data_IF_960624865304
#
_entry.id   IF_960624865304
#
_cell.length_a   1.000
_cell.length_b   1.000
_cell.length_c   1.000
_cell.angle_alpha   90.00
_cell.angle_beta   90.00
_cell.angle_gamma   90.00
#
_symmetry.space_group_name_H-M   'P 1'
#
loop_
_entity.id
_entity.type
_entity.pdbx_description
1 polymer ?
#
# COMPACT_ATOMS: atom_id res chain seq x y z
N UNK A 1 22.28 9.32 -3.43
CA UNK A 1 21.98 9.29 -2.07
C UNK A 1 22.70 8.02 -1.56
N UNK A 2 22.84 8.06 -0.85
CA UNK A 2 23.88 6.82 0.12
C UNK A 2 23.00 6.26 1.22
N UNK A 3 22.71 5.37 1.22
CA UNK A 3 21.85 4.26 2.09
C UNK A 3 22.87 3.74 3.40
N UNK A 4 23.10 4.00 4.61
CA UNK A 4 23.90 3.51 4.87
C UNK A 4 23.32 2.28 5.42
N UNK A 5 24.15 1.09 5.63
CA UNK A 5 24.08 -0.30 6.55
C UNK A 5 22.65 -0.64 7.09
N UNK A 6 21.95 0.26 7.96
CA UNK A 6 20.56 -0.28 8.58
C UNK A 6 20.01 0.25 7.77
N UNK A 7 19.66 1.07 6.52
CA UNK A 7 19.10 1.91 5.52
C UNK A 7 18.90 0.65 4.21
N UNK A 8 20.07 0.25 3.79
CA UNK A 8 20.36 -0.80 2.61
C UNK A 8 19.21 -2.11 3.11
N UNK A 9 19.63 -3.01 2.12
CA UNK A 9 19.68 -4.37 2.52
C UNK A 9 19.95 -5.01 3.92
N UNK A 10 20.92 -4.74 4.70
CA UNK A 10 21.35 -5.66 5.67
C UNK A 10 21.93 -6.30 5.92
N UNK A 11 21.71 -7.65 6.47
CA UNK A 11 22.12 -8.92 5.44
C UNK A 11 20.94 -10.16 4.74
N UNK A 12 19.91 -9.25 4.18
CA UNK A 12 19.16 -10.11 3.26
C UNK A 12 19.25 -8.95 1.80
N UNK A 13 20.30 -9.01 1.08
CA UNK A 13 20.41 -8.28 0.07
C UNK A 13 19.97 -9.73 -0.92
N UNK A 14 19.01 -9.13 -2.15
CA UNK A 14 18.74 -10.11 -3.29
C UNK A 14 20.00 -10.58 -3.82
N UNK A 15 20.44 -12.03 -3.97
CA UNK A 15 21.63 -12.81 -3.80
C UNK A 15 22.22 -12.16 -6.00
N UNK A 16 20.84 -12.15 -6.42
CA UNK A 16 21.76 -10.97 -7.96
C UNK A 16 22.60 -10.17 -8.17
N UNK A 17 22.41 -9.41 -6.78
CA UNK A 17 23.61 -8.26 -6.41
C UNK A 17 24.78 -8.46 -6.21
N UNK A 18 25.61 -9.85 -5.80
CA UNK A 18 26.26 -10.47 -5.27
C UNK A 18 26.61 -9.15 -3.94
N UNK A 19 25.91 -8.61 -3.05
CA UNK A 19 26.41 -7.63 -1.85
C UNK A 19 26.87 -8.58 -0.39
N UNK A 20 28.09 -7.91 -0.18
CA UNK A 20 28.68 -8.60 1.11
C UNK A 20 26.83 -7.96 2.22
N UNK A 21 26.87 -8.80 3.35
CA UNK A 21 26.20 -8.30 4.37
C UNK A 21 26.53 -6.87 5.12
N UNK A 22 25.60 -6.27 5.41
CA UNK A 22 25.26 -4.73 5.22
C UNK A 22 26.41 -3.90 4.68
N UNK A 23 26.58 -3.96 3.29
CA UNK A 23 27.06 -2.94 2.15
C UNK A 23 26.57 -1.89 2.65
N UNK A 24 27.24 -1.05 2.77
CA UNK A 24 26.79 0.57 2.00
C UNK A 24 26.45 0.76 0.66
N UNK A 25 25.47 1.17 0.52
CA UNK A 25 25.44 1.54 -1.19
C UNK A 25 25.18 3.30 -1.19
N UNK A 26 25.62 3.16 -2.37
CA UNK A 26 25.62 5.25 -3.05
C UNK A 26 24.82 4.77 -4.49
N UNK A 27 23.35 5.69 -4.84
CA UNK A 27 22.95 5.18 -5.28
C UNK A 27 22.83 6.83 -6.16
N UNK A 28 22.84 7.21 -7.34
CA UNK A 28 22.70 8.12 -8.71
C UNK A 28 21.01 7.52 -8.83
N UNK A 29 20.60 8.91 -8.23
CA UNK A 29 18.70 8.61 -8.42
C UNK A 29 18.22 9.58 -9.48
N UNK A 30 17.90 9.62 -10.83
CA UNK A 30 17.15 10.81 -11.43
C UNK A 30 15.85 10.92 -11.62
N UNK A 31 15.17 11.56 -10.26
CA UNK A 31 13.64 11.33 -10.94
C UNK A 31 13.01 12.62 -12.08
N UNK A 32 12.68 11.83 -12.95
CA UNK A 32 11.91 11.96 -14.43
C UNK A 32 10.24 12.95 -14.22
N UNK A 33 9.99 12.18 -13.36
CA UNK A 33 8.49 12.32 -13.36
C UNK A 33 7.72 11.60 -12.06
N UNK A 34 6.70 12.53 -11.00
CA UNK A 34 5.93 11.71 -10.04
C UNK A 34 4.72 12.53 -10.41
N UNK A 35 3.70 12.00 -9.94
CA UNK A 35 2.44 12.04 -9.91
C UNK A 35 2.30 11.85 -8.10
N UNK A 36 1.99 13.23 -7.64
CA UNK A 36 1.43 13.47 -6.44
C UNK A 36 -0.14 12.64 -6.27
N UNK A 37 0.26 11.67 -5.21
CA UNK A 37 -1.16 11.48 -4.85
C UNK A 37 -1.51 11.92 -3.33
N UNK A 38 -2.88 12.25 -3.99
CA UNK A 38 -3.65 13.11 -2.67
C UNK A 38 -3.33 12.70 -1.10
N UNK A 39 -2.94 13.72 -0.17
CA UNK A 39 -3.15 12.94 0.64
C UNK A 39 -4.48 12.58 1.55
N UNK A 40 -4.52 11.65 2.60
CA UNK A 40 -5.81 10.98 2.79
C UNK A 40 -6.50 12.21 3.06
N UNK A 41 -6.37 13.22 4.08
CA UNK A 41 -7.38 14.38 4.19
C UNK A 41 -7.70 15.10 3.00
N UNK A 42 -7.04 15.13 1.67
CA UNK A 42 -7.59 15.73 0.23
C UNK A 42 -8.30 15.40 -0.45
N UNK A 43 -8.65 13.71 -0.14
CA UNK A 43 -9.60 13.04 -0.61
C UNK A 43 -10.79 13.10 -0.27
N UNK A 44 -11.57 13.07 -1.28
CA UNK A 44 -13.20 13.21 -1.22
C UNK A 44 -13.72 11.72 -1.02
N UNK A 45 -14.65 11.44 0.36
CA UNK A 45 -14.93 9.76 0.44
C UNK A 45 -15.02 9.06 -0.86
N UNK A 46 -15.34 9.49 -2.10
CA UNK A 46 -15.93 9.03 -3.17
C UNK A 46 -14.30 8.55 -3.53
N UNK A 47 -13.59 8.99 -3.63
CA UNK A 47 -12.04 8.95 -3.80
C UNK A 47 -11.22 8.04 -3.20
N UNK A 48 -11.63 8.13 -1.48
CA UNK A 48 -11.66 7.19 -0.84
C UNK A 48 -11.83 5.82 -1.18
N UNK A 49 -12.88 5.65 -1.50
CA UNK A 49 -13.74 4.75 -1.93
C UNK A 49 -12.97 3.33 -2.91
N UNK A 50 -13.11 4.59 -3.63
CA UNK A 50 -12.24 4.13 -5.09
C UNK A 50 -10.86 3.59 -5.16
N UNK A 51 -10.30 4.63 -3.92
CA UNK A 51 -8.52 4.04 -3.62
C UNK A 51 -8.74 2.93 -2.90
N UNK A 52 -9.42 2.35 -2.06
CA UNK A 52 -9.27 1.63 -1.47
C UNK A 52 -10.10 0.21 -2.00
N UNK A 53 -10.86 0.42 -3.15
CA UNK A 53 -11.17 -0.99 -4.06
C UNK A 53 -10.03 -1.09 -4.89
N UNK A 54 -9.25 -0.22 -5.63
CA UNK A 54 -7.90 -0.36 -6.29
C UNK A 54 -7.13 -1.58 -5.13
N UNK A 55 -6.85 -0.83 -3.71
CA UNK A 55 -6.04 -1.89 -2.74
C UNK A 55 -6.18 -2.70 -2.83
N UNK A 56 -7.95 -3.25 -2.40
CA UNK A 56 -8.31 -4.50 -2.60
C UNK A 56 -8.15 -5.19 -3.71
N UNK A 57 -8.23 -4.90 -5.11
CA UNK A 57 -7.74 -5.45 -5.92
C UNK A 57 -6.50 -6.43 -6.45
N UNK A 58 -5.60 -5.01 -5.87
CA UNK A 58 -3.88 -5.54 -5.76
C UNK A 58 -3.61 -6.58 -4.65
N UNK A 59 -4.27 -6.37 -3.70
CA UNK A 59 -3.98 -7.44 -2.30
C UNK A 59 -4.63 -8.55 -2.93
N UNK A 60 -5.66 -8.82 -3.79
CA UNK A 60 -6.34 -10.52 -4.15
C UNK A 60 -4.79 -10.76 -5.30
N UNK A 61 -4.47 -10.05 -6.23
CA UNK A 61 -3.35 -10.15 -6.76
C UNK A 61 -2.49 -10.91 -6.13
N UNK A 62 -1.67 -10.24 -5.07
CA UNK A 62 -1.00 -10.92 -3.88
C UNK A 62 -1.37 -12.09 -3.33
N UNK A 63 -2.28 -12.32 -3.21
CA UNK A 63 -2.44 -13.73 -1.76
C UNK A 63 -1.85 -14.93 -2.78
N UNK A 64 -1.47 -15.36 -4.09
CA UNK A 64 -0.82 -15.98 -4.45
C UNK A 64 0.68 -16.14 -4.10
N UNK A 65 1.41 -15.39 -4.15
CA UNK A 65 3.09 -14.82 -4.47
C UNK A 65 3.38 -14.46 -2.50
N UNK A 66 2.65 -13.81 -1.90
CA UNK A 66 3.19 -12.98 -0.72
C UNK A 66 2.14 -12.69 -0.05
N UNK A 67 1.53 -13.24 1.41
CA UNK A 67 0.38 -13.48 1.91
C UNK A 67 0.44 -11.93 2.88
N UNK A 68 2.07 -11.82 3.19
CA UNK A 68 2.00 -10.85 3.92
C UNK A 68 1.87 -9.24 3.24
N UNK A 69 2.29 -9.32 1.99
CA UNK A 69 2.02 -7.89 1.45
C UNK A 69 0.61 -7.78 0.75
N UNK A 70 -0.20 -9.00 0.63
CA UNK A 70 -2.17 -8.80 0.48
C UNK A 70 -2.35 -8.25 1.69
N UNK A 71 -2.07 -8.98 2.87
CA UNK A 71 -2.45 -8.44 4.29
C UNK A 71 -2.39 -6.88 4.36
N UNK A 72 -1.31 -6.62 4.09
CA UNK A 72 -0.84 -4.79 4.35
C UNK A 72 -1.72 -3.99 3.01
N UNK A 73 -1.98 -4.69 1.74
CA UNK A 73 -2.36 -3.94 1.01
C UNK A 73 -4.40 -3.74 1.24
N UNK A 74 -4.81 -5.01 2.19
CA UNK A 74 -6.54 -4.99 2.62
C UNK A 74 -6.37 -4.30 3.93
N UNK A 75 -5.19 -4.05 4.78
CA UNK A 75 -5.47 -3.17 6.19
C UNK A 75 -5.22 -1.82 5.42
N UNK A 76 -4.52 -1.27 4.83
CA UNK A 76 -4.46 0.24 4.30
C UNK A 76 -5.75 0.41 3.40
N UNK A 77 -6.49 -0.31 2.89
CA UNK A 77 -7.92 -0.05 2.22
C UNK A 77 -8.42 -0.16 3.30
N UNK A 78 -9.29 -0.79 4.44
CA UNK A 78 -9.27 -0.53 5.75
C UNK A 78 -9.16 0.51 6.28
N UNK A 79 -8.07 1.27 6.61
CA UNK A 79 -7.52 2.19 6.94
C UNK A 79 -8.19 3.88 6.45
N UNK A 80 -8.11 3.06 5.05
CA UNK A 80 -8.59 4.38 4.19
C UNK A 80 -10.19 4.91 4.01
N UNK A 81 -10.78 4.10 4.44
CA UNK A 81 -12.29 4.50 4.32
C UNK A 81 -12.87 4.79 6.11
N UNK A 82 -11.83 4.36 7.28
CA UNK A 82 -12.30 3.96 8.19
C UNK A 82 -13.37 4.71 8.94
N UNK A 83 -13.03 6.02 8.32
CA UNK A 83 -14.05 7.40 8.77
C UNK A 83 -15.00 7.67 8.10
N UNK A 84 -15.60 6.86 7.22
CA UNK A 84 -16.72 6.95 6.09
C UNK A 84 -17.57 6.10 7.07
N UNK A 85 -17.37 5.26 8.13
CA UNK A 85 -18.30 4.03 8.77
C UNK A 85 -19.93 4.92 9.54
N UNK A 86 -19.77 6.02 9.43
CA UNK A 86 -21.01 6.67 10.03
C UNK A 86 -21.83 7.54 9.40
N UNK A 87 -21.63 7.10 7.69
CA UNK A 87 -21.82 8.16 6.61
C UNK A 87 -23.25 7.43 6.28
N UNK A 88 -24.32 8.30 6.71
CA UNK A 88 -26.25 8.07 6.17
C UNK A 88 -26.35 8.04 4.32
N UNK A 89 -25.62 8.79 4.19
CA UNK A 89 -25.87 8.81 2.53
C UNK A 89 -25.57 7.47 1.24
N UNK A 90 -25.79 8.12 0.28
CA UNK A 90 -25.46 7.16 -1.09
C UNK A 90 -24.75 6.24 -1.07
N UNK A 91 -23.42 7.00 -0.21
CA UNK A 91 -22.18 6.42 -0.14
C UNK A 91 -22.02 5.00 0.71
N UNK A 92 -23.21 4.77 1.83
CA UNK A 92 -23.35 3.85 2.83
C UNK A 92 -23.36 2.70 1.97
N UNK A 93 -23.83 1.79 1.19
CA UNK A 93 -24.27 0.41 0.85
C UNK A 93 -23.15 0.43 -0.30
N UNK A 94 -22.35 1.74 -0.83
CA UNK A 94 -20.81 1.07 -1.33
C UNK A 94 -19.90 0.56 -0.31
N UNK A 95 -19.54 1.78 0.81
CA UNK A 95 -18.62 1.55 1.94
C UNK A 95 -19.15 0.02 2.78
N UNK A 96 -20.59 -0.32 2.78
CA UNK A 96 -20.35 -1.41 3.33
C UNK A 96 -20.05 -2.65 2.66
N UNK A 97 -20.26 -2.50 1.57
CA UNK A 97 -20.10 -3.70 0.37
C UNK A 97 -18.95 -3.98 0.45
N UNK A 98 -17.76 -2.86 0.30
CA UNK A 98 -16.68 -2.84 0.24
C UNK A 98 -15.85 -3.42 1.55
N UNK A 99 -16.21 -3.26 2.56
CA UNK A 99 -15.87 -3.02 3.77
C UNK A 99 -16.12 -4.66 3.87
N UNK A 100 -17.06 -5.32 3.60
CA UNK A 100 -17.60 -6.61 4.22
C UNK A 100 -16.42 -7.29 3.02
N UNK A 101 -16.21 -7.05 1.72
CA UNK A 101 -14.67 -7.84 0.88
C UNK A 101 -13.42 -7.92 1.10
N UNK A 102 -13.46 -6.69 2.03
CA UNK A 102 -12.12 -6.59 2.27
C UNK A 102 -11.66 -7.26 3.87
N UNK A 103 -12.39 -7.20 4.54
CA UNK A 103 -12.65 -8.10 5.85
C UNK A 103 -12.61 -9.56 5.51
N UNK A 104 -13.16 -9.76 4.54
CA UNK A 104 -13.38 -11.81 3.83
C UNK A 104 -11.88 -11.95 3.04
N UNK A 105 -10.81 -11.12 3.16
CA UNK A 105 -10.07 -11.44 2.21
C UNK A 105 -8.64 -11.23 3.44
N UNK A 106 -8.93 -11.26 4.88
CA UNK A 106 -7.87 -11.12 5.94
C UNK A 106 -7.52 -12.29 6.70
#
# INVERSE_FOLDING_TARGET
VVLSKHQAYQGSAPPEFELPPYAEIEFVIFLKDFASDKHTWEMTSEEKLESAEKLKLRGSDYLATSLKTAKNLYSRALQLISDLKENDGCLKEKYDKLAVAINNNL
#
